data_IF_286475301622
#
_entry.id   IF_286475301622
#
_cell.length_a   1.000
_cell.length_b   1.000
_cell.length_c   1.000
_cell.angle_alpha   90.00
_cell.angle_beta   90.00
_cell.angle_gamma   90.00
#
_symmetry.space_group_name_H-M   'P 1'
#
loop_
_entity.id
_entity.type
_entity.pdbx_description
1 polymer ?
#
# COMPACT_ATOMS: atom_id res chain seq x y z
N UNK A 1 -6.82 -13.26 11.97
CA UNK A 1 -5.59 -12.44 11.47
C UNK A 1 -4.78 -13.49 10.68
N UNK A 2 -4.76 -12.38 9.47
CA UNK A 2 -4.18 -13.29 8.30
C UNK A 2 -2.40 -12.92 8.40
N UNK A 3 -1.72 -14.06 8.61
CA UNK A 3 -0.25 -14.68 9.30
C UNK A 3 0.61 -14.11 8.69
N UNK A 4 0.61 -12.89 7.63
CA UNK A 4 1.76 -12.43 6.81
C UNK A 4 2.96 -11.73 7.75
N UNK A 5 4.20 -11.91 7.97
CA UNK A 5 5.03 -11.49 8.03
C UNK A 5 5.17 -10.40 8.06
N UNK A 6 5.05 -9.09 8.30
CA UNK A 6 5.45 -7.74 7.61
C UNK A 6 6.74 -7.58 7.21
N UNK A 7 6.57 -6.66 5.97
CA UNK A 7 7.59 -6.20 4.98
C UNK A 7 8.93 -5.09 5.81
N UNK A 8 9.92 -5.88 5.99
CA UNK A 8 11.09 -5.26 6.10
C UNK A 8 11.54 -4.77 5.16
N UNK A 9 11.41 -3.47 5.07
CA UNK A 9 11.87 -2.64 4.02
C UNK A 9 13.43 -2.82 4.40
N UNK A 10 14.45 -2.46 3.31
CA UNK A 10 15.86 -2.49 3.37
C UNK A 10 16.43 -0.25 3.54
N UNK A 11 17.17 -0.59 4.39
CA UNK A 11 17.96 0.68 4.64
C UNK A 11 17.74 1.58 3.71
N UNK A 12 18.49 1.38 2.70
CA UNK A 12 17.99 2.39 1.55
C UNK A 12 16.96 2.82 1.15
N UNK A 13 15.15 2.12 1.07
CA UNK A 13 14.30 2.66 0.71
C UNK A 13 14.03 3.41 2.24
N UNK A 14 14.28 3.27 3.47
CA UNK A 14 14.13 3.76 4.36
C UNK A 14 14.72 5.01 4.33
N UNK A 15 16.25 5.25 4.56
CA UNK A 15 16.84 6.53 4.08
C UNK A 15 15.89 7.38 3.14
N UNK A 16 15.71 6.86 2.10
CA UNK A 16 15.01 7.71 0.66
C UNK A 16 13.66 8.05 1.28
N UNK A 17 13.09 7.70 1.75
CA UNK A 17 11.62 7.69 2.37
C UNK A 17 11.76 8.93 3.11
N UNK A 18 12.64 8.54 4.16
CA UNK A 18 12.78 9.99 5.20
C UNK A 18 12.95 11.21 4.52
N UNK A 19 14.12 11.28 4.13
CA UNK A 19 14.22 12.30 2.51
C UNK A 19 13.73 12.75 2.10
N UNK A 20 12.44 12.21 1.23
CA UNK A 20 11.85 12.82 0.68
C UNK A 20 10.08 13.32 1.11
N UNK A 21 9.95 12.94 2.53
CA UNK A 21 9.40 13.53 3.90
C UNK A 21 9.36 14.71 3.95
N UNK A 22 10.74 14.91 4.74
CA UNK A 22 11.42 16.17 4.49
C UNK A 22 11.34 16.92 3.02
N UNK A 23 11.73 16.49 2.12
CA UNK A 23 11.93 17.47 0.70
C UNK A 23 10.03 18.42 0.46
N UNK A 24 9.14 17.00 0.47
CA UNK A 24 7.85 17.40 0.59
C UNK A 24 7.49 18.68 1.23
N UNK A 25 7.83 19.01 2.28
CA UNK A 25 7.68 20.65 2.46
C UNK A 25 8.10 21.89 1.94
N UNK A 26 9.14 21.17 1.14
CA UNK A 26 10.30 22.19 0.28
C UNK A 26 9.66 22.61 -1.06
N UNK A 27 9.73 21.34 -1.24
CA UNK A 27 9.08 21.32 -2.84
C UNK A 27 8.17 20.11 -3.01
N UNK A 28 7.71 20.38 -4.49
CA UNK A 28 6.58 19.34 -4.62
C UNK A 28 7.91 18.14 -5.32
N UNK A 29 7.01 16.59 -4.85
CA UNK A 29 7.65 15.24 -5.02
C UNK A 29 7.38 15.64 -6.90
N UNK A 30 8.37 14.69 -7.57
CA UNK A 30 7.93 13.88 -9.00
C UNK A 30 6.99 13.08 -8.87
N UNK A 31 6.31 12.39 -9.97
CA UNK A 31 5.88 11.51 -9.91
C UNK A 31 6.02 10.37 -9.42
N UNK A 32 7.45 9.97 -9.65
CA UNK A 32 8.37 8.43 -9.18
C UNK A 32 8.27 8.61 -7.85
N UNK A 33 8.86 9.28 -7.06
CA UNK A 33 8.81 10.08 -5.75
C UNK A 33 7.58 9.76 -4.91
N UNK A 34 6.82 10.69 -5.47
CA UNK A 34 5.54 9.90 -4.80
C UNK A 34 4.81 9.14 -4.87
N UNK A 35 5.51 8.02 -5.90
CA UNK A 35 4.47 6.64 -6.06
C UNK A 35 5.34 5.78 -5.60
N UNK A 36 6.67 6.30 -4.86
CA UNK A 36 7.44 5.52 -3.86
C UNK A 36 6.72 5.77 -2.45
N UNK A 37 6.54 6.82 -2.06
CA UNK A 37 5.77 7.61 -0.66
C UNK A 37 4.57 6.68 -0.89
N UNK A 38 3.47 6.46 -1.83
CA UNK A 38 2.35 6.57 -1.76
C UNK A 38 2.34 5.13 -1.36
N UNK A 39 3.07 3.90 -2.09
CA UNK A 39 3.50 2.39 -1.64
C UNK A 39 3.83 2.39 -0.16
N UNK A 40 5.22 2.90 -0.16
CA UNK A 40 5.45 2.72 1.05
C UNK A 40 4.17 3.26 2.44
N UNK A 41 3.79 4.24 2.48
CA UNK A 41 3.15 4.79 3.67
C UNK A 41 1.39 3.68 3.64
N UNK A 42 1.09 3.23 2.27
CA UNK A 42 0.17 2.17 2.37
C UNK A 42 0.54 0.99 2.66
N UNK A 43 1.61 0.48 2.39
CA UNK A 43 2.22 -0.97 3.15
C UNK A 43 2.05 -0.92 4.60
N UNK A 44 2.36 0.20 5.15
CA UNK A 44 2.48 0.79 6.81
C UNK A 44 1.00 0.47 7.06
N UNK A 45 0.46 1.18 6.07
CA UNK A 45 -1.70 1.26 6.68
C UNK A 45 -1.95 -0.58 6.89
N UNK A 46 -1.68 -1.27 5.48
CA UNK A 46 -2.03 -2.23 5.06
C UNK A 46 -1.87 -3.61 6.56
N UNK A 47 -0.71 -3.38 6.93
CA UNK A 47 -0.20 -4.03 7.68
C UNK A 47 -0.79 -3.71 9.10
N UNK A 48 -1.25 -3.01 9.26
CA UNK A 48 -2.13 -2.17 10.58
C UNK A 48 -3.14 -3.23 10.52
N UNK A 49 -3.63 -2.82 12.07
CA UNK A 49 -4.95 -4.00 12.71
C UNK A 49 -5.69 -3.96 11.63
N UNK A 50 -6.28 -2.98 11.04
CA UNK A 50 -7.75 -3.04 10.03
C UNK A 50 -7.48 -3.06 8.51
N UNK A 51 -5.73 -3.53 8.59
CA UNK A 51 -5.32 -3.89 6.87
C UNK A 51 -6.24 -2.99 5.71
N UNK A 52 -6.73 -3.71 4.83
CA UNK A 52 -7.64 -3.19 3.75
C UNK A 52 -8.83 -2.02 4.40
N UNK A 53 -9.61 -2.58 5.68
CA UNK A 53 -10.78 -1.71 5.83
C UNK A 53 -9.99 -0.04 6.83
N UNK A 54 -8.71 -0.54 7.00
CA UNK A 54 -8.21 1.04 7.31
C UNK A 54 -7.67 1.45 6.21
N UNK A 55 -7.13 1.01 4.75
CA UNK A 55 -6.53 1.75 3.66
C UNK A 55 -7.82 2.44 3.73
N UNK A 56 -9.11 1.87 3.21
CA UNK A 56 -10.61 2.25 2.85
C UNK A 56 -10.85 3.55 3.25
N UNK A 57 -10.54 3.64 4.91
CA UNK A 57 -11.43 4.75 5.84
C UNK A 57 -10.03 5.64 6.05
N UNK A 58 -8.68 5.38 5.64
CA UNK A 58 -7.79 6.43 5.32
C UNK A 58 -8.28 7.50 4.55
N UNK A 59 -7.26 9.05 5.02
CA UNK A 59 -7.89 9.99 4.36
C UNK A 59 -6.88 10.22 2.78
N UNK A 60 -6.47 9.07 3.20
CA UNK A 60 -5.54 8.69 1.74
C UNK A 60 -6.51 8.91 -0.22
N UNK A 61 -5.34 9.37 -0.54
CA UNK A 61 -6.14 9.79 -2.08
C UNK A 61 -6.21 8.33 -2.86
N UNK A 62 -6.81 6.97 -2.82
CA UNK A 62 -6.85 5.66 -3.06
C UNK A 62 -6.43 5.97 -4.31
N UNK A 63 -7.01 6.61 -5.09
CA UNK A 63 -7.06 6.43 -6.84
C UNK A 63 -5.49 6.88 -7.08
N UNK A 64 -4.97 7.92 -6.79
CA UNK A 64 -3.97 7.96 -6.82
C UNK A 64 -2.86 7.10 -5.98
N UNK A 65 -2.77 6.58 -4.79
CA UNK A 65 -2.29 5.45 -4.78
C UNK A 65 -2.26 4.43 -5.60
N UNK A 66 -3.50 3.98 -6.23
CA UNK A 66 -3.52 2.50 -6.64
C UNK A 66 -2.29 2.72 -8.29
N UNK A 67 -2.83 3.83 -8.84
CA UNK A 67 -2.28 4.24 -9.68
C UNK A 67 -0.32 4.01 -9.70
N UNK A 68 0.11 4.74 -8.55
CA UNK A 68 1.05 4.59 -8.28
C UNK A 68 1.62 3.32 -7.87
N UNK A 69 0.73 2.03 -7.59
CA UNK A 69 1.21 1.10 -7.30
C UNK A 69 1.27 -0.02 -8.64
N UNK A 70 0.54 0.65 -9.54
CA UNK A 70 0.70 0.67 -11.43
C UNK A 70 2.04 1.48 -12.14
N UNK A 71 2.36 2.14 -11.26
CA UNK A 71 3.78 3.15 -11.68
C UNK A 71 5.36 2.32 -11.33
N UNK A 72 4.94 1.72 -10.13
CA UNK A 72 5.74 1.15 -9.51
C UNK A 72 6.36 -0.41 -10.59
N UNK A 73 4.39 -1.01 -10.24
CA UNK A 73 5.23 -1.96 -11.57
C UNK A 73 4.43 -3.55 -10.31
N UNK A 74 4.10 -2.76 -9.26
CA UNK A 74 3.27 -3.64 -8.01
C UNK A 74 1.81 -4.21 -8.61
N UNK A 75 1.89 -4.37 -10.03
CA UNK A 75 0.16 -4.41 -10.42
C UNK A 75 -0.88 -6.14 -9.73
N UNK A 76 0.29 -6.90 -9.07
CA UNK A 76 -0.31 -7.86 -8.37
C UNK A 76 -1.33 -7.14 -6.89
N UNK A 77 -0.96 -6.47 -6.40
CA UNK A 77 -2.11 -5.57 -5.41
C UNK A 77 -2.57 -4.60 -6.03
N UNK A 78 -2.55 -4.04 -7.12
CA UNK A 78 -4.13 -3.11 -7.91
C UNK A 78 -5.37 -4.19 -7.74
N UNK A 79 -5.22 -5.48 -8.35
CA UNK A 79 -6.56 -5.92 -8.37
C UNK A 79 -7.38 -6.17 -6.97
N UNK A 80 -6.46 -6.75 -5.73
CA UNK A 80 -6.86 -6.27 -4.02
C UNK A 80 -7.60 -5.67 -3.75
N UNK A 81 -6.42 -4.74 -4.06
CA UNK A 81 -6.92 -3.26 -3.78
C UNK A 81 -8.58 -2.59 -4.30
N UNK A 82 -8.78 -2.63 -5.86
CA UNK A 82 -10.16 -2.41 -5.97
C UNK A 82 -10.96 -3.26 -5.71
N UNK A 83 -10.94 -4.60 -5.89
CA UNK A 83 -11.48 -5.33 -5.28
C UNK A 83 -12.36 -5.44 -3.87
N UNK A 84 -11.55 -4.63 -2.94
CA UNK A 84 -12.05 -4.42 -1.37
C UNK A 84 -12.52 -3.06 -1.87
N UNK A 85 -12.87 -2.01 -2.38
CA UNK A 85 -13.21 -0.65 -2.69
C UNK A 85 -14.49 -0.32 -1.91
N UNK A 86 -15.33 -1.84 -1.73
CA UNK A 86 -16.55 -1.67 -1.20
C UNK A 86 -16.66 -1.21 0.17
N UNK A 87 -15.49 -1.14 0.66
CA UNK A 87 -14.73 -1.07 1.96
C UNK A 87 -15.14 0.57 2.26
N UNK A 88 -15.17 1.32 1.76
CA UNK A 88 -15.40 2.95 1.68
C UNK A 88 -16.74 3.05 1.78
N UNK A 89 -17.53 2.22 1.31
CA UNK A 89 -19.28 2.48 1.85
C UNK A 89 -19.60 2.13 3.00
N UNK A 90 -18.70 1.39 3.69
CA UNK A 90 -19.26 0.39 5.21
C UNK A 90 -19.02 1.42 6.59
N UNK A 91 -19.51 0.82 7.47
CA UNK A 91 -19.13 1.29 8.99
C UNK A 91 -17.46 1.78 9.08
N UNK A 92 -17.43 2.68 10.24
CA UNK A 92 -16.19 3.15 10.43
C UNK A 92 -15.19 2.06 11.28
N UNK A 93 -16.26 1.09 11.72
CA UNK A 93 -15.98 0.37 12.76
C UNK A 93 -15.77 -1.23 11.84
N UNK A 94 -14.82 -2.06 11.80
CA UNK A 94 -14.62 -2.84 10.79
C UNK A 94 -15.32 -4.31 11.04
N UNK A 95 -15.42 -4.50 12.92
CA UNK A 95 -15.89 -5.39 13.65
C UNK A 95 -17.49 -5.53 13.27
N UNK A 96 -18.35 -4.51 12.70
CA UNK A 96 -19.76 -4.58 12.51
C UNK A 96 -20.11 -4.92 10.87
N UNK A 97 -18.86 -5.68 10.85
CA UNK A 97 -18.86 -6.23 8.93
C UNK A 97 -19.64 -7.44 9.21
N UNK A 98 -20.75 -8.08 8.77
CA UNK A 98 -21.56 -9.44 8.47
C UNK A 98 -20.53 -10.61 8.19
N UNK A 99 -20.87 -12.13 8.70
CA UNK A 99 -19.79 -12.96 8.40
C UNK A 99 -19.19 -12.86 7.50
N UNK A 100 -20.37 -12.84 6.20
CA UNK A 100 -20.41 -12.85 4.84
C UNK A 100 -19.22 -11.70 4.32
N UNK A 101 -18.98 -10.83 4.85
CA UNK A 101 -18.63 -9.37 4.44
C UNK A 101 -17.24 -9.88 4.97
N UNK A 102 -16.83 -10.18 6.41
CA UNK A 102 -15.70 -10.78 6.84
C UNK A 102 -14.96 -11.59 6.32
N UNK A 103 -15.67 -12.90 5.67
CA UNK A 103 -14.93 -13.72 4.90
C UNK A 103 -14.71 -13.24 3.13
N UNK A 104 -15.55 -12.44 3.21
CA UNK A 104 -14.65 -11.70 1.76
C UNK A 104 -13.68 -10.95 1.51
N UNK A 105 -13.44 -9.87 2.68
CA UNK A 105 -12.51 -9.30 2.92
C UNK A 105 -11.14 -10.09 2.96
N UNK A 106 -11.23 -11.10 4.17
CA UNK A 106 -10.31 -12.17 4.56
C UNK A 106 -9.74 -12.82 3.21
N UNK A 107 -10.15 -12.94 1.87
CA UNK A 107 -9.99 -13.74 0.45
C UNK A 107 -9.42 -12.79 -0.21
N UNK A 108 -9.84 -11.62 0.07
CA UNK A 108 -8.61 -10.31 -0.91
C UNK A 108 -8.04 -10.04 0.07
N UNK A 109 -7.86 -9.72 1.18
CA UNK A 109 -6.52 -9.71 1.73
C UNK A 109 -5.72 -11.14 1.40
N UNK A 110 -5.67 -12.41 2.04
CA UNK A 110 -4.81 -13.19 1.55
C UNK A 110 -4.46 -13.12 -0.18
N UNK A 111 -4.90 -12.88 -1.01
CA UNK A 111 -4.15 -12.21 -2.52
C UNK A 111 -3.37 -11.29 -2.46
N UNK A 112 -3.80 -10.08 -1.29
CA UNK A 112 -2.73 -9.17 -1.12
C UNK A 112 -1.86 -9.78 -0.92
N UNK A 113 -1.86 -10.27 0.39
CA UNK A 113 -0.53 -10.55 1.09
C UNK A 113 0.36 -11.74 0.25
N UNK A 114 -0.06 -12.40 -0.49
CA UNK A 114 0.21 -13.23 -1.64
C UNK A 114 1.32 -12.07 -2.43
N UNK A 115 0.59 -11.15 -2.93
CA UNK A 115 1.30 -10.29 -4.14
C UNK A 115 2.19 -9.75 -2.83
N UNK A 116 2.35 -9.26 -1.95
CA UNK A 116 3.26 -8.67 -0.71
C UNK A 116 4.55 -8.86 -0.85
N UNK A 117 4.81 -10.66 -1.07
CA UNK A 117 6.20 -11.24 -1.20
C UNK A 117 7.44 -10.59 -2.04
N UNK A 118 6.55 -10.06 -3.31
CA UNK A 118 7.47 -9.58 -4.23
C UNK A 118 7.43 -8.32 -4.29
N UNK A 119 7.24 -7.42 -3.56
CA UNK A 119 7.16 -5.88 -3.52
C UNK A 119 8.67 -5.26 -2.95
N UNK A 120 9.01 -5.79 -2.12
CA UNK A 120 10.48 -5.34 -1.77
C UNK A 120 11.36 -5.20 -3.32
N UNK A 121 11.50 -6.29 -3.68
CA UNK A 121 12.88 -6.80 -5.10
C UNK A 121 11.85 -6.07 -5.72
N UNK A 122 10.21 -5.36 -6.60
CA UNK A 122 9.70 -4.32 -7.46
C UNK A 122 10.15 -3.15 -6.95
N UNK A 123 9.89 -2.54 -5.60
CA UNK A 123 10.40 -1.19 -5.05
C UNK A 123 12.03 -1.25 -5.52
N UNK A 124 12.88 -1.84 -5.31
CA UNK A 124 14.50 -1.57 -5.29
C UNK A 124 14.73 -1.35 -6.75
N UNK A 125 13.90 -2.52 -7.67
CA UNK A 125 14.14 -2.20 -9.08
C UNK A 125 13.73 -0.69 -9.41
N UNK A 126 13.04 -0.45 -9.23
CA UNK A 126 12.06 0.82 -9.49
C UNK A 126 12.72 1.70 -9.32
N UNK A 127 13.58 1.97 -7.96
CA UNK A 127 14.50 2.95 -7.18
C UNK A 127 15.39 3.08 -8.12
N UNK A 128 16.00 1.85 -8.46
CA UNK A 128 17.24 2.06 -9.46
C UNK A 128 17.19 2.59 -10.63
N UNK A 129 15.95 2.17 -11.14
CA UNK A 129 15.61 2.44 -12.63
C UNK A 129 15.12 3.73 -12.78
N UNK A 130 14.21 4.28 -12.04
CA UNK A 130 13.19 5.68 -12.34
C UNK A 130 13.89 6.54 -11.43
N UNK A 131 14.96 6.02 -10.28
CA UNK A 131 14.60 7.32 -9.49
C UNK A 131 16.29 7.44 -9.38
N UNK A 132 17.05 6.51 -10.23
CA UNK A 132 18.73 6.42 -9.77
C UNK A 132 19.47 6.36 -8.34
N UNK A 133 18.34 5.64 -7.45
CA UNK A 133 18.95 5.14 -6.15
C UNK A 133 19.06 3.97 -6.45
#
# INVERSE_FOLDING_TARGET
MLSHEPIEWPDEVEVLVDRLETESAERKLTREERALMDVYETVVLLEGEDGLHGFWQSGMNHQRVINSFELVGATALVDPLNASRWCETRPEDRFDYSETEEEYLCTIEEELFEGMGELVDIVLTFMEEELGE
#
